data_IF_872361644722
#
_entry.id   IF_872361644722
#
_cell.length_a   1.000
_cell.length_b   1.000
_cell.length_c   1.000
_cell.angle_alpha   90.00
_cell.angle_beta   90.00
_cell.angle_gamma   90.00
#
_symmetry.space_group_name_H-M   'P 1'
#
loop_
_entity.id
_entity.type
_entity.pdbx_description
1 polymer ?
#
# COMPACT_ATOMS: atom_id res chain seq x y z
N UNK A 1 -2.97 3.71 -28.04
CA UNK A 1 -2.58 4.25 -29.48
C UNK A 1 -1.90 3.76 -30.36
N UNK A 2 -0.81 3.37 -29.94
CA UNK A 2 0.09 2.59 -30.98
C UNK A 2 -0.56 1.41 -31.45
N UNK A 3 -1.29 0.82 -30.38
CA UNK A 3 -1.69 -0.75 -31.41
C UNK A 3 -2.65 -0.39 -32.19
N UNK A 4 -3.22 1.18 -32.27
CA UNK A 4 -3.99 1.17 -33.24
C UNK A 4 -3.51 2.17 -34.46
N UNK A 5 -2.65 1.85 -34.49
CA UNK A 5 -1.47 2.48 -35.79
C UNK A 5 -1.42 4.32 -35.59
N UNK A 6 -1.54 4.50 -34.56
CA UNK A 6 -1.35 6.03 -34.21
C UNK A 6 0.18 6.08 -33.73
N UNK A 7 0.71 6.56 -34.20
CA UNK A 7 2.10 7.07 -33.63
C UNK A 7 2.08 7.87 -32.01
N UNK A 8 2.40 7.35 -31.12
CA UNK A 8 2.55 8.51 -29.98
C UNK A 8 3.66 8.87 -29.28
N UNK A 9 3.88 10.08 -28.44
CA UNK A 9 4.82 10.13 -27.36
C UNK A 9 4.28 10.38 -26.29
N UNK A 10 4.59 10.04 -25.04
CA UNK A 10 4.81 10.59 -24.00
C UNK A 10 5.38 12.03 -23.30
N UNK A 11 4.58 13.00 -23.40
CA UNK A 11 5.64 14.18 -22.53
C UNK A 11 5.61 14.15 -21.25
N UNK A 12 6.39 14.29 -20.58
CA UNK A 12 6.85 13.62 -19.29
C UNK A 12 7.58 15.16 -18.00
N UNK A 13 7.34 15.66 -17.38
CA UNK A 13 8.37 16.22 -16.49
C UNK A 13 9.28 15.62 -16.08
N UNK A 14 10.80 16.36 -15.92
CA UNK A 14 11.65 15.58 -15.03
C UNK A 14 10.98 14.47 -13.96
N UNK A 15 10.43 14.60 -12.55
CA UNK A 15 10.65 14.41 -11.98
C UNK A 15 9.75 12.65 -12.16
N UNK A 16 8.96 13.05 -12.99
CA UNK A 16 7.87 11.71 -13.28
C UNK A 16 8.63 11.09 -14.53
N UNK A 17 9.59 11.00 -15.24
CA UNK A 17 10.46 10.64 -15.89
C UNK A 17 10.36 9.27 -15.61
N UNK A 18 11.56 8.78 -14.74
CA UNK A 18 11.52 7.88 -14.05
C UNK A 18 9.83 6.26 -13.81
N UNK A 19 8.97 7.01 -12.95
CA UNK A 19 8.31 6.45 -12.93
C UNK A 19 7.42 5.78 -14.35
N UNK A 20 7.13 7.00 -14.92
CA UNK A 20 6.38 6.64 -16.78
C UNK A 20 6.84 5.97 -17.11
N UNK A 21 8.54 5.49 -17.17
CA UNK A 21 9.53 4.75 -17.90
C UNK A 21 8.71 3.44 -17.31
N UNK A 22 9.06 3.32 -15.73
CA UNK A 22 8.74 1.92 -15.10
C UNK A 22 7.20 0.89 -15.80
N UNK A 23 6.37 2.32 -15.65
CA UNK A 23 4.94 2.03 -16.13
C UNK A 23 4.85 1.62 -17.52
N UNK A 24 5.78 2.08 -18.15
CA UNK A 24 5.59 1.79 -19.36
C UNK A 24 6.22 0.41 -20.20
N UNK A 25 7.63 0.21 -19.47
CA UNK A 25 8.15 -1.02 -19.28
C UNK A 25 7.16 -2.58 -18.77
N UNK A 26 6.30 -2.13 -18.06
CA UNK A 26 5.49 -3.04 -16.85
C UNK A 26 4.14 -3.38 -17.96
N UNK A 27 3.48 -2.64 -18.70
CA UNK A 27 2.75 -2.76 -20.00
C UNK A 27 3.17 -3.19 -20.85
N UNK A 28 4.37 -3.38 -21.10
CA UNK A 28 5.24 -4.33 -22.48
C UNK A 28 5.44 -3.30 -23.23
N UNK A 29 5.41 -1.60 -23.03
CA UNK A 29 5.18 -0.70 -23.52
C UNK A 29 7.21 0.72 -23.62
N UNK A 30 8.12 -0.95 -23.81
CA UNK A 30 9.40 -0.32 -23.26
C UNK A 30 10.06 0.79 -24.39
N UNK A 31 9.35 0.33 -25.10
CA UNK A 31 9.83 1.08 -26.91
C UNK A 31 9.25 2.62 -26.84
N UNK A 32 8.14 3.25 -25.64
CA UNK A 32 7.36 3.98 -26.44
C UNK A 32 8.59 5.45 -25.99
N UNK A 33 8.05 6.48 -26.74
CA UNK A 33 9.40 7.15 -26.68
C UNK A 33 8.91 8.58 -25.51
N UNK A 34 9.87 9.05 -25.17
CA UNK A 34 9.61 10.10 -24.00
C UNK A 34 9.99 10.93 -24.08
N UNK A 35 9.63 12.53 -23.99
CA UNK A 35 9.98 13.98 -23.76
C UNK A 35 10.17 14.66 -22.96
N UNK A 36 11.32 14.63 -22.56
CA UNK A 36 11.34 15.47 -20.90
C UNK A 36 10.96 16.85 -21.33
N UNK A 37 10.17 17.29 -20.05
CA UNK A 37 10.24 19.05 -19.71
C UNK A 37 10.64 19.44 -18.37
N UNK A 38 10.68 20.58 -18.09
CA UNK A 38 11.11 20.81 -16.63
C UNK A 38 9.90 20.93 -15.67
N UNK A 39 10.13 20.78 -14.21
CA UNK A 39 9.44 21.03 -13.29
C UNK A 39 9.87 22.32 -12.22
N UNK A 40 8.56 22.64 -11.88
CA UNK A 40 7.25 22.48 -11.70
C UNK A 40 6.71 23.40 -12.88
N UNK A 41 5.53 22.56 -13.84
CA UNK A 41 4.80 23.74 -14.73
C UNK A 41 3.52 24.72 -13.84
N UNK A 42 3.07 24.11 -12.68
CA UNK A 42 1.52 24.76 -12.60
C UNK A 42 2.07 25.72 -11.66
N UNK A 43 3.05 25.99 -10.91
CA UNK A 43 3.76 27.72 -10.06
C UNK A 43 4.65 28.78 -11.11
N UNK A 44 5.54 27.67 -12.25
CA UNK A 44 5.67 28.74 -12.97
C UNK A 44 5.27 30.04 -13.94
N UNK A 45 5.44 30.76 -13.81
CA UNK A 45 4.91 31.93 -14.65
C UNK A 45 4.69 31.71 -16.10
N UNK A 46 3.94 31.71 -16.57
CA UNK A 46 3.35 31.53 -17.70
C UNK A 46 4.20 31.66 -19.26
N UNK A 47 5.18 32.76 -19.16
CA UNK A 47 6.24 33.05 -20.27
C UNK A 47 7.10 31.72 -19.85
N UNK A 48 7.52 31.61 -18.83
CA UNK A 48 8.57 29.89 -18.67
C UNK A 48 8.18 29.01 -19.16
N UNK A 49 6.76 28.64 -19.04
CA UNK A 49 6.01 27.66 -19.75
C UNK A 49 6.04 27.42 -21.19
N UNK A 50 5.36 28.66 -21.80
CA UNK A 50 5.96 28.88 -23.26
C UNK A 50 7.09 28.42 -23.82
N UNK A 51 8.13 29.13 -23.28
CA UNK A 51 9.70 28.88 -23.64
C UNK A 51 9.77 27.66 -23.54
N UNK A 52 9.59 26.90 -22.24
CA UNK A 52 9.93 25.72 -22.39
C UNK A 52 8.78 24.73 -23.45
N UNK A 53 7.86 24.67 -23.71
CA UNK A 53 7.02 24.37 -24.85
C UNK A 53 7.75 24.05 -26.46
N UNK A 54 8.25 25.77 -26.27
CA UNK A 54 9.08 25.87 -27.93
C UNK A 54 10.40 24.96 -28.27
N UNK A 55 11.21 25.06 -26.55
CA UNK A 55 12.09 24.21 -26.42
C UNK A 55 11.90 22.56 -26.97
N UNK A 56 10.87 21.89 -25.90
CA UNK A 56 10.03 20.73 -26.34
C UNK A 56 9.88 20.17 -27.78
N UNK A 57 9.21 21.50 -28.25
CA UNK A 57 7.98 21.36 -29.82
C UNK A 57 9.31 20.22 -31.13
N UNK A 58 9.98 20.43 -31.25
CA UNK A 58 11.14 19.97 -32.34
C UNK A 58 11.60 18.42 -31.28
N UNK A 59 11.62 18.00 -29.77
CA UNK A 59 11.89 17.13 -29.68
C UNK A 59 10.50 15.83 -29.82
N UNK A 60 9.34 16.82 -29.65
CA UNK A 60 8.11 15.68 -29.86
C UNK A 60 8.45 15.91 -31.02
N UNK A 61 7.93 16.43 -32.03
CA UNK A 61 8.22 16.18 -33.72
C UNK A 61 9.06 15.22 -34.41
N UNK A 62 10.14 14.84 -33.50
CA UNK A 62 11.05 14.15 -33.86
C UNK A 62 10.86 12.87 -32.89
N UNK A 63 10.32 12.78 -31.82
CA UNK A 63 9.89 11.28 -31.72
C UNK A 63 8.71 10.97 -32.31
N UNK A 64 7.92 11.72 -33.01
CA UNK A 64 6.81 11.41 -33.49
C UNK A 64 7.09 10.58 -34.80
N UNK A 65 8.25 10.98 -35.32
CA UNK A 65 8.83 11.07 -36.64
C UNK A 65 9.86 9.61 -37.10
N UNK A 66 10.10 8.88 -36.09
CA UNK A 66 10.81 8.00 -35.61
C UNK A 66 10.88 6.38 -35.15
N UNK A 67 9.45 6.83 -34.47
CA UNK A 67 8.61 5.68 -33.32
C UNK A 67 7.86 4.50 -34.69
N UNK A 68 9.49 3.98 -35.24
CA UNK A 68 8.94 2.75 -36.36
C UNK A 68 9.55 1.60 -35.98
N UNK A 69 10.55 1.44 -35.28
CA UNK A 69 12.16 0.84 -35.29
C UNK A 69 12.13 0.26 -33.94
N UNK A 70 11.18 -0.54 -32.89
CA UNK A 70 12.02 -1.33 -31.49
C UNK A 70 10.73 -2.24 -31.17
N UNK A 71 11.57 -3.16 -31.44
CA UNK A 71 10.54 -4.85 -31.00
C UNK A 71 10.68 -5.11 -29.72
N UNK A 72 9.06 -5.57 -29.45
CA UNK A 72 8.85 -5.67 -27.88
C UNK A 72 9.34 -7.35 -27.68
N UNK A 73 10.23 -6.99 -26.38
CA UNK A 73 10.84 -8.34 -25.96
C UNK A 73 9.52 -8.79 -25.19
N UNK A 74 8.51 -10.41 -25.88
CA UNK A 74 7.93 -10.96 -25.29
C UNK A 74 8.53 -11.49 -23.47
N UNK A 75 7.94 -11.33 -22.44
CA UNK A 75 8.73 -11.78 -21.63
C UNK A 75 7.77 -12.96 -21.18
N UNK A 76 8.87 -13.98 -21.08
CA UNK A 76 8.41 -15.12 -20.92
C UNK A 76 7.09 -15.95 -19.98
N UNK A 77 6.86 -17.02 -20.08
CA UNK A 77 5.33 -17.75 -19.14
C UNK A 77 6.31 -18.48 -17.80
N UNK A 78 5.82 -18.27 -16.63
CA UNK A 78 6.85 -18.60 -15.35
C UNK A 78 6.93 -20.11 -15.22
N UNK A 79 8.05 -20.71 -15.29
CA UNK A 79 8.19 -21.88 -14.32
C UNK A 79 8.91 -21.91 -13.10
N UNK A 80 7.68 -22.89 -12.38
CA UNK A 80 8.21 -22.47 -10.95
C UNK A 80 9.58 -23.63 -10.10
N UNK A 81 10.19 -24.25 -11.01
CA UNK A 81 11.46 -24.61 -11.30
C UNK A 81 12.56 -23.88 -11.14
N UNK A 82 12.65 -22.61 -12.21
CA UNK A 82 13.12 -21.86 -12.82
C UNK A 82 13.57 -20.60 -11.75
N UNK A 83 12.18 -20.46 -10.65
CA UNK A 83 12.36 -19.78 -9.55
C UNK A 83 13.22 -20.01 -8.23
N UNK A 84 13.59 -20.87 -8.08
CA UNK A 84 14.25 -21.35 -6.66
C UNK A 84 16.07 -20.91 -7.14
N UNK A 85 16.23 -20.37 -5.63
CA UNK A 85 17.80 -19.64 -5.77
C UNK A 85 18.28 -20.34 -4.65
N UNK A 86 19.46 -21.27 -5.16
CA UNK A 86 20.88 -21.60 -4.07
C UNK A 86 21.37 -20.65 -3.72
N UNK A 87 21.56 -20.68 -2.31
CA UNK A 87 22.46 -19.37 -2.09
C UNK A 87 23.58 -20.51 -1.60
N UNK A 88 24.85 -20.52 -1.32
CA UNK A 88 25.43 -21.11 -0.34
C UNK A 88 26.26 -20.36 0.27
N UNK A 89 25.58 -19.89 1.70
CA UNK A 89 25.76 -18.79 2.61
C UNK A 89 24.78 -19.58 4.03
N UNK A 90 25.38 -18.03 4.53
CA UNK A 90 24.35 -18.24 6.12
C UNK A 90 23.16 -17.63 5.94
N UNK A 91 22.16 -17.02 6.57
CA UNK A 91 21.05 -16.16 6.70
C UNK A 91 21.47 -15.11 6.29
N UNK A 92 22.40 -14.44 6.88
CA UNK A 92 23.20 -12.74 6.66
C UNK A 92 23.35 -12.55 5.05
N UNK A 93 23.56 -13.41 4.41
CA UNK A 93 23.87 -13.80 3.01
C UNK A 93 22.45 -13.59 1.91
N UNK A 94 21.77 -14.10 2.94
CA UNK A 94 20.17 -14.76 2.11
C UNK A 94 19.77 -12.63 1.88
N UNK A 95 19.88 -12.15 3.59
CA UNK A 95 19.61 -11.12 3.87
C UNK A 95 20.05 -9.76 3.03
N UNK A 96 21.48 -9.71 2.42
CA UNK A 96 21.95 -8.63 1.74
C UNK A 96 21.67 -9.12 0.38
N UNK A 97 21.47 -10.39 -0.40
CA UNK A 97 21.21 -10.48 -1.34
C UNK A 97 19.81 -10.23 -1.82
N UNK A 98 18.57 -10.56 -0.93
CA UNK A 98 17.45 -9.81 -0.71
C UNK A 98 17.48 -8.25 -1.11
N UNK A 99 18.06 -7.61 0.12
CA UNK A 99 18.32 -6.26 0.34
C UNK A 99 18.85 -5.59 -1.27
N UNK A 100 19.97 -6.57 -1.49
CA UNK A 100 20.40 -5.97 -2.78
C UNK A 100 19.47 -5.67 -4.50
N UNK A 101 19.02 -6.53 -4.18
CA UNK A 101 17.22 -6.89 -5.61
C UNK A 101 16.43 -5.88 -4.95
N UNK A 102 16.22 -5.04 -4.18
CA UNK A 102 14.98 -4.29 -3.42
C UNK A 102 13.86 -5.35 -3.05
N UNK A 103 13.82 -6.46 -2.62
CA UNK A 103 13.16 -7.54 -2.15
C UNK A 103 12.87 -7.42 -1.14
N UNK A 104 13.09 -6.31 -0.31
CA UNK A 104 13.20 -6.29 0.85
C UNK A 104 12.26 -4.34 1.52
N UNK A 105 12.04 -4.29 2.51
CA UNK A 105 11.36 -3.28 3.24
C UNK A 105 12.71 -2.54 4.13
N UNK A 106 13.78 -2.91 3.78
CA UNK A 106 14.67 -2.61 4.50
C UNK A 106 15.27 -3.27 6.02
N UNK A 107 14.04 -3.77 6.25
CA UNK A 107 14.64 -4.60 7.52
C UNK A 107 15.04 -6.18 6.93
N UNK A 108 15.38 -7.00 7.86
CA UNK A 108 15.89 -8.27 7.57
C UNK A 108 14.77 -9.55 7.72
N UNK A 109 14.77 -10.43 6.63
CA UNK A 109 13.46 -11.57 6.42
C UNK A 109 13.44 -12.50 7.07
N UNK A 110 12.50 -13.25 7.22
CA UNK A 110 12.98 -14.59 7.10
C UNK A 110 13.03 -15.45 5.98
N UNK A 111 14.03 -16.47 5.42
CA UNK A 111 14.01 -16.70 4.19
C UNK A 111 12.98 -17.70 3.83
N UNK A 112 12.18 -17.77 2.52
CA UNK A 112 10.91 -17.77 1.92
C UNK A 112 11.43 -19.55 1.23
N UNK A 113 12.06 -19.77 2.29
CA UNK A 113 12.11 -21.80 1.65
C UNK A 113 10.63 -22.13 1.35
N UNK A 114 11.27 -23.22 0.77
CA UNK A 114 9.94 -24.08 0.43
C UNK A 114 9.04 -24.59 1.73
N UNK A 115 10.10 -25.19 2.62
CA UNK A 115 9.29 -25.94 3.93
C UNK A 115 8.15 -24.85 4.43
N UNK A 116 8.74 -23.65 4.56
CA UNK A 116 8.06 -22.16 5.58
C UNK A 116 7.41 -21.81 4.60
N UNK A 117 7.21 -21.45 3.29
CA UNK A 117 6.09 -21.27 2.16
C UNK A 117 4.92 -22.46 1.90
N UNK A 118 5.49 -23.84 1.99
CA UNK A 118 4.45 -24.83 2.37
C UNK A 118 3.86 -24.87 3.75
N UNK A 119 4.53 -24.62 4.28
CA UNK A 119 3.71 -24.14 5.53
C UNK A 119 2.66 -23.18 6.46
N UNK A 120 3.17 -21.93 5.40
CA UNK A 120 2.10 -20.98 5.06
C UNK A 120 0.92 -21.23 4.26
N UNK A 121 0.90 -21.78 3.40
CA UNK A 121 -0.19 -22.26 2.31
C UNK A 121 -0.74 -23.46 2.50
N UNK A 122 -0.65 -23.88 3.84
CA UNK A 122 -1.41 -24.70 4.82
C UNK A 122 -2.94 -25.02 5.28
N UNK A 123 -2.34 -22.90 5.32
CA UNK A 123 -3.71 -22.14 5.56
C UNK A 123 -4.50 -21.46 4.78
N UNK A 124 -4.31 -21.52 3.32
CA UNK A 124 -4.66 -21.28 2.54
C UNK A 124 -6.61 -22.03 2.11
N UNK A 125 -7.38 -21.37 1.33
CA UNK A 125 -8.69 -21.98 1.50
C UNK A 125 -8.05 -21.91 -0.55
N UNK A 126 -7.12 -21.33 -1.16
CA UNK A 126 -7.01 -21.32 -2.66
C UNK A 126 -5.67 -22.45 -2.78
N UNK A 127 -5.81 -23.23 -4.13
CA UNK A 127 -4.88 -23.14 -4.65
C UNK A 127 -3.68 -22.78 -4.48
N UNK A 128 -2.08 -23.22 -4.72
CA UNK A 128 -0.99 -21.85 -4.86
C UNK A 128 -0.91 -20.98 -5.97
N UNK A 129 -1.30 -21.98 -7.61
CA UNK A 129 -1.37 -21.03 -8.28
C UNK A 129 -2.26 -20.15 -8.78
N UNK A 130 -3.79 -20.30 -7.92
CA UNK A 130 -4.76 -19.09 -7.88
C UNK A 130 -4.65 -17.81 -8.04
N UNK A 131 -4.41 -16.87 -8.70
CA UNK A 131 -4.05 -15.51 -8.84
C UNK A 131 -5.42 -14.72 -8.18
N UNK A 132 -5.32 -13.51 -7.63
CA UNK A 132 -6.44 -13.21 -6.56
C UNK A 132 -6.61 -11.46 -7.45
N UNK A 133 -5.65 -11.23 -8.48
CA UNK A 133 -6.05 -10.20 -8.86
C UNK A 133 -4.75 -9.51 -9.40
N UNK A 134 -4.67 -8.30 -10.37
CA UNK A 134 -3.39 -7.77 -10.51
C UNK A 134 -3.00 -7.01 -9.75
N UNK A 135 -1.96 -6.52 -9.31
CA UNK A 135 -1.53 -5.41 -7.97
C UNK A 135 -0.63 -4.21 -8.56
N UNK A 136 -1.46 -3.12 -8.56
CA UNK A 136 -1.04 -1.90 -9.11
C UNK A 136 0.22 -1.32 -8.34
N UNK A 137 1.41 -0.72 -9.11
CA UNK A 137 1.31 0.28 -10.17
C UNK A 137 2.13 -0.86 -10.97
N UNK A 138 2.75 -1.65 -10.89
CA UNK A 138 3.46 -2.61 -11.65
C UNK A 138 1.60 -3.42 -11.98
N UNK A 139 0.98 -4.94 -12.34
CA UNK A 139 -0.41 -5.05 -12.50
C UNK A 139 0.27 -6.81 -12.41
N UNK A 140 1.09 -6.95 -11.81
CA UNK A 140 1.60 -8.43 -11.74
C UNK A 140 0.40 -9.62 -11.40
N UNK A 141 0.33 -10.12 -11.77
CA UNK A 141 -0.58 -11.38 -11.07
C UNK A 141 0.05 -11.57 -9.64
N UNK A 142 -1.27 -11.59 -8.46
CA UNK A 142 -1.11 -11.90 -7.72
C UNK A 142 -1.26 -13.39 -7.13
N UNK A 143 -0.56 -14.55 -7.64
CA UNK A 143 -0.78 -15.55 -6.62
C UNK A 143 -0.57 -16.07 -5.35
N UNK A 144 -1.28 -17.08 -4.76
CA UNK A 144 -1.43 -17.42 -3.70
C UNK A 144 0.38 -17.64 -2.95
N UNK A 145 0.88 -18.22 -3.96
CA UNK A 145 2.25 -18.46 -3.77
C UNK A 145 3.14 -17.63 -3.79
N UNK A 146 2.92 -16.55 -4.11
CA UNK A 146 3.75 -15.26 -4.04
C UNK A 146 3.72 -14.32 -2.62
N UNK A 147 2.33 -14.65 -2.37
CA UNK A 147 1.62 -14.06 -1.21
C UNK A 147 2.67 -14.96 -0.36
N UNK A 148 2.26 -16.20 -0.26
CA UNK A 148 3.01 -16.79 1.12
C UNK A 148 4.09 -17.15 0.98
N UNK A 149 5.26 -16.50 -0.01
CA UNK A 149 6.85 -15.85 0.07
C UNK A 149 6.90 -14.77 0.49
N UNK A 150 5.33 -13.41 0.62
CA UNK A 150 6.50 -12.19 1.11
C UNK A 150 5.13 -12.45 2.44
N UNK A 151 4.55 -13.50 3.07
CA UNK A 151 4.24 -13.34 4.29
C UNK A 151 5.28 -14.11 4.91
N UNK A 152 5.90 -14.86 4.61
CA UNK A 152 6.98 -15.62 5.26
C UNK A 152 8.10 -14.90 5.56
N UNK A 153 8.64 -14.04 4.30
CA UNK A 153 9.66 -13.08 4.75
C UNK A 153 9.37 -11.81 5.67
N UNK A 154 8.19 -11.64 6.11
CA UNK A 154 7.50 -10.46 7.05
C UNK A 154 7.79 -11.23 8.53
N UNK A 155 8.30 -12.35 8.69
CA UNK A 155 8.18 -13.10 9.58
C UNK A 155 6.05 -14.02 10.52
N UNK A 156 5.46 -13.39 9.30
CA UNK A 156 4.34 -14.18 9.56
C UNK A 156 4.30 -15.95 10.11
N UNK A 157 3.14 -16.14 11.24
CA UNK A 157 3.23 -17.67 11.48
C UNK A 157 2.32 -18.09 10.64
N UNK A 158 1.77 -19.28 10.04
CA UNK A 158 0.75 -19.95 8.72
C UNK A 158 -0.47 -18.97 9.15
N UNK A 159 -0.79 -18.99 10.57
CA UNK A 159 -1.99 -19.00 10.86
C UNK A 159 -2.43 -17.40 11.05
N UNK A 160 -1.77 -16.57 10.48
CA UNK A 160 -1.96 -15.45 9.85
C UNK A 160 -2.34 -14.81 8.71
N UNK A 161 -2.35 -16.05 7.64
CA UNK A 161 -1.99 -16.01 6.13
C UNK A 161 -3.50 -15.75 5.76
N UNK A 162 -5.17 -16.35 6.57
CA UNK A 162 -6.00 -16.07 5.68
C UNK A 162 -6.41 -14.76 6.03
N UNK A 163 -5.94 -13.94 7.02
CA UNK A 163 -5.94 -12.22 7.32
C UNK A 163 -5.39 -11.83 6.09
N UNK A 164 -4.09 -12.32 5.92
CA UNK A 164 -3.11 -12.10 4.49
C UNK A 164 -4.13 -11.86 3.46
N UNK A 165 -4.86 -13.09 3.35
CA UNK A 165 -5.52 -13.39 1.74
C UNK A 165 -6.49 -12.13 1.99
N UNK A 166 -7.41 -11.99 2.91
CA UNK A 166 -8.58 -11.40 3.03
C UNK A 166 -8.30 -10.13 2.88
N UNK A 167 -7.13 -9.27 3.44
CA UNK A 167 -6.61 -7.83 3.18
C UNK A 167 -5.91 -7.51 1.69
N UNK A 168 -5.36 -8.61 1.02
CA UNK A 168 -5.44 -8.53 -0.34
C UNK A 168 -6.05 -8.49 -1.57
N UNK A 169 -7.64 -9.56 -1.12
CA UNK A 169 -8.68 -9.13 -1.96
C UNK A 169 -9.16 -7.84 -2.15
N UNK A 170 -9.31 -7.27 -0.12
CA UNK A 170 -9.60 -5.47 -0.38
C UNK A 170 -8.79 -4.71 -0.65
N UNK A 171 -7.69 -4.96 -0.78
CA UNK A 171 -6.78 -4.17 -1.68
C UNK A 171 -7.09 -4.10 -3.30
N UNK A 172 -7.32 -5.47 -3.62
CA UNK A 172 -7.73 -5.21 -4.98
C UNK A 172 -9.20 -4.16 -5.17
N UNK A 173 -10.17 -4.50 -4.13
CA UNK A 173 -11.38 -4.08 -4.99
C UNK A 173 -11.04 -2.36 -5.12
N UNK A 174 -12.08 -2.24 -6.35
CA UNK A 174 -11.58 -0.45 -6.97
C UNK A 174 -12.00 0.73 -5.95
N UNK A 175 -12.65 0.43 -5.26
CA UNK A 175 -13.59 1.38 -3.89
C UNK A 175 -12.30 1.95 -3.18
N UNK A 176 -11.14 0.99 -3.35
CA UNK A 176 -10.04 1.41 -2.23
C UNK A 176 -9.14 2.21 -3.81
N UNK A 177 -9.54 2.30 -4.79
CA UNK A 177 -8.41 3.00 -5.73
C UNK A 177 -6.90 3.39 -5.38
N UNK A 178 -6.36 1.77 -5.22
CA UNK A 178 -4.90 1.31 -4.70
C UNK A 178 -3.80 1.88 -5.52
N UNK A 179 -4.05 1.98 -6.87
CA UNK A 179 -3.11 2.33 -7.63
C UNK A 179 -3.04 4.13 -7.78
N UNK A 180 -3.95 4.74 -7.11
CA UNK A 180 -3.69 6.33 -6.97
C UNK A 180 -3.07 6.18 -5.84
N UNK A 181 -3.69 5.85 -4.40
CA UNK A 181 -2.97 5.79 -3.20
C UNK A 181 -1.20 5.05 -3.51
N UNK A 182 -0.75 4.28 -3.95
CA UNK A 182 0.76 3.83 -3.97
C UNK A 182 1.19 5.03 -5.27
N UNK A 183 0.77 5.62 -5.78
CA UNK A 183 1.00 6.35 -6.77
C UNK A 183 1.27 8.11 -6.46
N UNK A 184 0.47 8.18 -5.56
CA UNK A 184 0.11 9.70 -4.97
C UNK A 184 1.98 10.10 -4.40
N UNK A 185 2.02 11.64 -4.67
CA UNK A 185 2.87 12.07 -4.16
C UNK A 185 2.53 12.08 -2.39
N UNK A 186 1.79 12.00 -1.81
CA UNK A 186 1.17 11.89 -0.34
C UNK A 186 1.83 10.75 0.42
N UNK A 187 1.84 10.90 1.96
CA UNK A 187 2.28 10.64 2.77
C UNK A 187 1.51 9.10 3.22
N UNK A 188 0.09 8.77 2.01
CA UNK A 188 -0.42 7.40 2.31
C UNK A 188 0.04 5.85 2.77
N UNK A 189 -0.69 5.07 3.47
CA UNK A 189 -0.41 3.68 3.08
C UNK A 189 -1.73 3.23 3.67
N UNK A 190 -1.92 1.90 3.23
CA UNK A 190 -2.95 1.17 3.18
C UNK A 190 -3.34 0.65 5.05
N UNK A 191 -3.70 1.21 5.83
CA UNK A 191 -4.26 0.44 6.92
C UNK A 191 -5.27 -0.40 6.82
N UNK A 192 -5.05 -1.16 7.44
CA UNK A 192 -5.77 -3.15 8.02
C UNK A 192 -6.45 -2.96 9.06
N UNK A 193 -7.66 -3.13 8.82
CA UNK A 193 -8.59 -2.78 10.49
C UNK A 193 -8.92 -4.33 10.52
N UNK A 194 -8.33 -4.75 11.66
CA UNK A 194 -9.02 -6.45 11.48
C UNK A 194 -10.36 -6.85 12.35
N UNK A 195 -11.64 -7.14 12.11
CA UNK A 195 -12.39 -7.30 13.33
C UNK A 195 -12.72 -8.60 13.81
N UNK A 196 -13.71 -9.16 14.28
CA UNK A 196 -14.30 -10.49 14.90
C UNK A 196 -13.50 -11.50 15.33
N UNK A 197 -13.81 -12.67 15.19
CA UNK A 197 -13.41 -13.52 16.55
C UNK A 197 -11.73 -13.49 16.33
N UNK A 198 -11.72 -13.69 15.08
CA UNK A 198 -10.16 -13.60 14.46
C UNK A 198 -9.14 -12.76 15.27
N UNK A 199 -9.29 -11.95 15.71
CA UNK A 199 -8.41 -10.88 17.02
C UNK A 199 -8.13 -11.65 17.99
N UNK A 200 -8.90 -12.11 18.93
CA UNK A 200 -8.79 -13.18 20.02
C UNK A 200 -8.14 -14.32 19.34
N UNK A 201 -8.07 -15.10 18.72
CA UNK A 201 -7.72 -16.39 18.29
C UNK A 201 -6.06 -16.16 17.42
N UNK A 202 -5.61 -15.38 16.74
CA UNK A 202 -4.34 -14.70 16.88
C UNK A 202 -3.45 -13.99 17.40
N UNK A 203 -4.23 -13.67 18.88
CA UNK A 203 -3.61 -12.85 19.50
C UNK A 203 -3.01 -11.03 18.81
N UNK A 204 -4.19 -10.44 18.00
CA UNK A 204 -4.20 -9.27 17.58
C UNK A 204 -4.16 -7.97 18.91
N UNK A 205 -3.18 -7.41 18.94
CA UNK A 205 -3.25 -6.16 19.49
C UNK A 205 -4.15 -5.42 18.72
N UNK A 206 -5.54 -4.99 20.30
CA UNK A 206 -6.36 -3.78 19.89
C UNK A 206 -6.30 -3.24 21.04
N UNK A 207 -5.28 -2.98 21.89
CA UNK A 207 -5.01 -2.39 23.12
C UNK A 207 -4.12 -1.02 23.02
N UNK A 208 -3.44 -0.64 24.52
CA UNK A 208 -2.10 0.26 24.50
C UNK A 208 -0.85 -0.14 23.46
N UNK A 209 -0.90 1.09 23.32
CA UNK A 209 0.56 0.92 21.84
C UNK A 209 0.32 0.35 20.69
N UNK A 210 -1.05 0.65 20.65
CA UNK A 210 -1.21 -0.26 19.55
C UNK A 210 -0.86 0.35 17.81
N UNK A 211 -0.63 1.18 17.78
CA UNK A 211 0.85 1.61 16.37
C UNK A 211 1.84 1.52 16.65
N UNK A 212 2.56 1.16 17.79
CA UNK A 212 3.39 1.07 18.45
C UNK A 212 4.36 -0.58 18.02
N UNK A 213 5.21 -0.61 18.40
CA UNK A 213 5.53 -1.92 18.72
C UNK A 213 5.54 -2.91 19.96
N UNK A 214 5.54 -4.50 19.51
CA UNK A 214 5.60 -5.39 20.79
C UNK A 214 4.16 -6.40 20.19
N UNK A 215 3.15 -6.18 19.01
CA UNK A 215 2.67 -7.39 18.85
C UNK A 215 3.36 -7.56 17.35
N UNK A 216 3.34 -8.81 17.61
CA UNK A 216 4.19 -10.42 16.35
C UNK A 216 2.96 -9.63 15.22
N UNK A 217 1.51 -10.50 15.48
CA UNK A 217 0.43 -10.90 14.79
C UNK A 217 0.30 -9.34 14.01
N UNK A 218 0.38 -8.02 14.32
CA UNK A 218 0.04 -6.43 13.55
C UNK A 218 1.41 -6.45 12.78
N UNK A 219 1.92 -6.21 13.74
CA UNK A 219 3.39 -5.95 12.59
C UNK A 219 4.19 -6.91 11.96
N UNK A 220 3.80 -8.24 11.59
CA UNK A 220 4.06 -9.12 10.70
C UNK A 220 2.92 -9.08 9.59
N UNK A 221 1.51 -9.63 9.37
CA UNK A 221 0.74 -8.93 8.37
C UNK A 221 0.42 -7.45 7.88
N UNK A 222 0.69 -6.60 8.57
CA UNK A 222 0.71 -5.01 8.34
C UNK A 222 2.36 -5.29 7.22
N UNK A 223 3.09 -5.81 7.57
CA UNK A 223 4.44 -6.08 6.55
C UNK A 223 5.05 -6.49 5.73
N UNK A 224 3.86 -7.49 5.82
CA UNK A 224 3.45 -8.65 4.68
C UNK A 224 2.98 -8.32 3.45
N UNK A 225 1.68 -7.01 3.81
CA UNK A 225 1.78 -6.64 2.74
C UNK A 225 2.16 -5.65 2.09
N UNK A 226 3.01 -4.76 2.96
CA UNK A 226 3.90 -4.06 2.55
C UNK A 226 5.12 -4.86 1.57
N UNK A 227 5.34 -5.69 2.11
CA UNK A 227 6.38 -6.74 1.38
C UNK A 227 5.64 -7.01 -0.23
N UNK A 228 4.11 -7.48 -0.07
CA UNK A 228 3.86 -7.76 -1.18
C UNK A 228 3.47 -6.31 -2.03
N UNK A 229 2.88 -5.39 -2.02
CA UNK A 229 3.10 -4.16 -2.53
C UNK A 229 4.57 -3.96 -3.37
N UNK A 230 5.41 -4.25 -2.55
CA UNK A 230 6.77 -3.90 -3.37
C UNK A 230 7.21 -5.21 -4.35
N UNK A 231 7.02 -6.65 -3.73
CA UNK A 231 7.55 -7.39 -4.66
C UNK A 231 6.56 -7.65 -5.57
N UNK A 232 5.57 -7.53 -5.39
CA UNK A 232 4.07 -8.00 -6.99
C UNK A 232 3.89 -7.12 -7.23
N UNK A 233 3.53 -5.69 -6.82
CA UNK A 233 3.04 -4.91 -7.04
C UNK A 233 4.20 -3.69 -7.38
N UNK A 234 5.17 -3.77 -7.74
CA UNK A 234 6.31 -3.28 -7.80
C UNK A 234 6.42 -1.79 -7.05
N UNK A 235 6.40 -1.27 -5.99
CA UNK A 235 6.04 -0.10 -5.43
C UNK A 235 7.39 -0.12 -4.56
N UNK A 236 8.06 0.94 -5.37
CA UNK A 236 9.74 1.18 -5.37
C UNK A 236 9.98 2.56 -4.63
N UNK A 237 10.56 2.71 -3.51
CA UNK A 237 10.41 4.05 -3.13
C UNK A 237 11.42 4.85 -3.79
N UNK A 238 10.71 6.16 -4.03
CA UNK A 238 11.01 7.11 -5.01
C UNK A 238 11.36 6.88 -6.46
N UNK A 239 10.75 5.68 -6.57
CA UNK A 239 10.93 5.73 -8.16
C UNK A 239 9.30 5.21 -8.95
N UNK A 240 8.51 4.16 -8.40
CA UNK A 240 7.24 3.73 -8.36
C UNK A 240 6.10 4.35 -7.39
N UNK A 241 6.45 4.17 -6.28
CA UNK A 241 6.27 5.21 -4.92
C UNK A 241 6.71 6.80 -4.77
N UNK A 242 6.10 7.83 -5.68
CA UNK A 242 6.75 9.65 -5.47
C UNK A 242 6.45 9.66 -4.24
N UNK A 243 5.46 9.45 -2.77
CA UNK A 243 5.56 10.15 -1.77
C UNK A 243 7.25 10.66 -1.67
N UNK A 244 5.99 12.23 -1.53
CA UNK A 244 7.22 13.47 -1.45
C UNK A 244 8.02 13.26 0.53
N UNK A 245 7.51 12.53 1.33
CA UNK A 245 7.87 12.62 2.39
C UNK A 245 7.13 11.13 2.57
N UNK A 246 7.80 10.01 3.24
CA UNK A 246 7.29 8.78 4.38
C UNK A 246 6.77 8.39 5.35
N UNK A 247 6.22 7.68 6.00
CA UNK A 247 5.66 7.57 7.15
C UNK A 247 6.00 6.22 7.59
N UNK A 248 5.69 5.90 9.11
CA UNK A 248 6.20 4.71 9.75
C UNK A 248 5.38 3.50 9.18
N UNK A 249 3.89 3.99 9.29
CA UNK A 249 3.10 2.55 8.73
C UNK A 249 3.36 2.05 7.89
N UNK A 250 4.25 3.07 6.61
CA UNK A 250 4.60 2.40 5.47
C UNK A 250 5.76 0.92 5.30
N UNK A 251 6.13 0.75 6.63
CA UNK A 251 6.52 -0.22 7.39
C UNK A 251 5.89 -1.57 7.75
N UNK A 252 4.62 -1.05 8.59
CA UNK A 252 3.73 -1.84 9.22
C UNK A 252 2.15 -1.26 9.11
N UNK A 253 1.01 -1.30 9.03
CA UNK A 253 -0.34 -0.42 9.26
C UNK A 253 -1.49 -1.47 9.34
N UNK A 254 -1.01 -2.28 11.09
CA UNK A 254 -2.24 -3.04 10.67
C UNK A 254 -2.72 -3.24 12.39
N UNK A 255 -4.14 -2.71 12.73
CA UNK A 255 -4.84 -2.69 13.81
C UNK A 255 -5.78 -3.86 14.32
N UNK A 256 -6.23 -4.10 15.39
CA UNK A 256 -7.36 -4.55 15.39
C UNK A 256 -8.52 -3.51 16.18
N UNK A 257 -9.80 -4.06 15.90
CA UNK A 257 -10.85 -3.19 17.14
C UNK A 257 -10.24 -3.48 18.27
N UNK A 258 -10.69 -3.08 19.44
CA UNK A 258 -11.02 -3.41 20.88
C UNK A 258 -12.66 -3.33 21.05
N UNK A 259 -13.30 -4.82 20.05
CA UNK A 259 -15.09 -5.13 20.34
C UNK A 259 -15.46 -5.34 21.63
N UNK A 260 -14.47 -5.62 22.65
CA UNK A 260 -14.94 -5.83 24.12
C UNK A 260 -14.90 -5.08 24.93
N UNK A 261 -14.23 -3.67 24.35
CA UNK A 261 -14.16 -2.45 25.31
C UNK A 261 -15.00 -1.39 24.68
N UNK A 262 -15.75 -1.62 23.63
CA UNK A 262 -16.37 -0.27 22.86
C UNK A 262 -17.92 -0.41 23.30
N UNK A 263 -18.21 0.99 23.48
CA UNK A 263 -19.56 0.91 23.88
C UNK A 263 -20.54 1.25 22.77
N UNK A 264 -20.01 0.91 21.49
CA UNK A 264 -20.53 0.99 20.35
C UNK A 264 -20.75 -0.73 19.67
N UNK A 265 -21.39 -0.76 18.55
CA UNK A 265 -21.31 -1.66 17.81
C UNK A 265 -19.82 -2.08 16.75
N UNK A 266 -19.03 -3.26 16.71
CA UNK A 266 -18.01 -3.13 15.88
C UNK A 266 -17.97 -2.75 14.75
N UNK A 267 -16.97 -2.20 14.23
CA UNK A 267 -17.23 -1.80 12.34
C UNK A 267 -17.54 -2.76 11.76
N UNK A 268 -17.12 -4.39 11.75
CA UNK A 268 -17.41 -5.18 10.60
C UNK A 268 -18.71 -5.23 10.54
N UNK A 269 -19.60 -5.09 12.16
CA UNK A 269 -20.81 -5.86 12.30
C UNK A 269 -22.03 -3.96 11.73
N UNK A 270 -21.32 -2.89 11.98
CA UNK A 270 -21.74 -2.02 11.03
C UNK A 270 -22.05 -1.30 9.55
N UNK A 271 -20.76 -2.63 9.32
CA UNK A 271 -20.83 -2.59 7.93
C UNK A 271 -21.42 -4.16 6.98
N UNK A 272 -22.15 -4.32 8.13
CA UNK A 272 -23.18 -5.15 7.46
C UNK A 272 -23.15 -7.00 7.70
N UNK A 273 -21.60 -7.19 7.99
CA UNK A 273 -21.33 -8.98 8.84
C UNK A 273 -22.12 -9.27 9.98
N UNK A 274 -21.83 -10.34 10.20
CA UNK A 274 -22.54 -11.09 11.41
C UNK A 274 -21.48 -10.92 12.59
N UNK A 275 -21.52 -10.87 13.39
CA UNK A 275 -20.28 -10.63 15.04
C UNK A 275 -19.64 -12.01 14.77
N UNK A 276 -20.28 -13.19 14.39
CA UNK A 276 -19.33 -14.77 14.35
C UNK A 276 -18.46 -14.51 13.38
N UNK A 277 -18.34 -13.65 12.34
CA UNK A 277 -17.73 -13.72 10.81
C UNK A 277 -16.36 -12.51 11.66
N UNK A 278 -15.14 -12.75 11.31
CA UNK A 278 -13.84 -11.88 10.99
C UNK A 278 -14.21 -11.35 9.38
N UNK A 279 -13.77 -10.25 9.72
CA UNK A 279 -13.19 -9.24 8.81
C UNK A 279 -12.43 -8.80 8.64
N UNK A 280 -11.84 -7.43 7.24
CA UNK A 280 -10.67 -7.23 7.05
C UNK A 280 -11.09 -5.52 6.42
N UNK A 281 -10.92 -4.26 7.26
CA UNK A 281 -11.52 -2.87 6.69
C UNK A 281 -10.51 -2.27 6.08
N UNK A 282 -9.97 -1.77 5.12
CA UNK A 282 -8.93 -1.30 4.31
C UNK A 282 -9.42 0.67 3.91
N UNK A 283 -8.55 1.40 5.00
CA UNK A 283 -8.38 2.48 4.68
C UNK A 283 -7.08 3.23 4.30
N UNK A 284 -6.86 4.48 3.05
CA UNK A 284 -5.45 4.73 2.65
C UNK A 284 -5.67 5.34 3.71
N UNK A 285 -4.40 5.60 4.42
CA UNK A 285 -4.52 6.45 5.82
C UNK A 285 -2.92 7.34 5.68
N UNK A 286 -2.87 8.04 6.21
CA UNK A 286 -1.56 9.22 6.56
C UNK A 286 -1.01 8.30 7.97
N UNK A 287 -0.03 8.90 8.38
CA UNK A 287 0.60 8.19 9.78
C UNK A 287 -0.36 9.18 10.80
N UNK A 288 -0.64 8.38 12.12
CA UNK A 288 -1.34 8.69 12.92
C UNK A 288 -1.31 9.72 13.77
N UNK A 289 -1.92 11.07 14.02
CA UNK A 289 -1.37 12.39 14.85
C UNK A 289 -2.22 12.27 16.26
N UNK A 290 -1.11 12.22 17.20
CA UNK A 290 -1.82 12.43 18.42
C UNK A 290 -2.68 13.25 19.01
N UNK A 291 -4.01 13.07 19.37
CA UNK A 291 -4.94 14.58 19.54
C UNK A 291 -5.13 14.64 21.50
N UNK A 292 -4.13 15.30 21.59
CA UNK A 292 -3.92 15.67 23.63
C UNK A 292 -5.13 16.21 23.85
N UNK A 293 -6.19 16.28 24.60
CA UNK A 293 -7.12 16.23 24.98
C UNK A 293 -6.76 16.13 26.54
N UNK A 294 -6.12 16.50 27.34
CA UNK A 294 -5.87 16.74 28.89
C UNK A 294 -6.25 18.01 29.38
N UNK A 295 -7.22 17.77 30.47
CA UNK A 295 -8.04 19.00 30.98
C UNK A 295 -9.58 19.04 30.34
N UNK A 296 -10.28 17.87 29.42
CA UNK A 296 -11.03 18.19 29.19
C UNK A 296 -11.49 17.24 30.40
N UNK A 297 -13.51 17.62 30.46
CA UNK A 297 -14.06 16.79 31.69
C UNK A 297 -15.72 16.53 30.93
N UNK A 298 -15.83 16.60 29.86
CA UNK A 298 -17.20 16.00 29.01
C UNK A 298 -16.63 15.80 27.94
N UNK A 299 -17.43 14.77 26.93
CA UNK A 299 -17.52 14.52 25.31
C UNK A 299 -17.41 15.69 24.74
N UNK A 300 -18.21 16.71 25.00
CA UNK A 300 -18.31 17.85 24.15
C UNK A 300 -16.89 18.71 24.49
N UNK A 301 -15.90 18.95 25.24
CA UNK A 301 -15.25 19.41 25.45
C UNK A 301 -13.84 18.47 24.74
N UNK A 302 -14.07 17.47 24.34
CA UNK A 302 -13.58 16.30 23.74
C UNK A 302 -13.32 16.55 22.18
N UNK A 303 -14.83 16.58 21.93
CA UNK A 303 -15.25 16.83 20.65
C UNK A 303 -14.86 18.20 19.88
N UNK A 304 -15.01 19.27 20.61
CA UNK A 304 -14.51 20.28 20.14
C UNK A 304 -13.04 20.20 19.97
N UNK A 305 -12.30 19.57 20.95
CA UNK A 305 -10.65 19.89 20.75
C UNK A 305 -10.22 18.92 19.19
N UNK A 306 -10.87 17.64 19.05
CA UNK A 306 -11.14 16.50 17.83
C UNK A 306 -11.49 17.82 16.67
N UNK A 307 -12.39 18.54 16.27
CA UNK A 307 -12.91 19.36 15.70
C UNK A 307 -11.70 20.17 14.95
N UNK A 308 -10.90 21.15 15.98
CA UNK A 308 -10.06 21.98 16.08
C UNK A 308 -8.89 21.24 15.67
N UNK A 309 -8.59 19.89 15.81
CA UNK A 309 -7.37 19.28 15.15
C UNK A 309 -7.78 18.95 13.66
N UNK A 310 -9.09 18.76 13.55
CA UNK A 310 -9.23 17.87 12.01
C UNK A 310 -9.73 18.88 11.12
N UNK A 311 -10.44 20.28 11.37
CA UNK A 311 -10.12 21.59 10.55
C UNK A 311 -9.09 21.99 9.79
N UNK A 312 -8.12 21.94 10.70
CA UNK A 312 -6.40 22.52 10.49
C UNK A 312 -6.72 22.89 9.13
N UNK A 313 -6.21 23.49 8.47
CA UNK A 313 -4.95 24.02 7.12
C UNK A 313 -4.21 22.61 7.29
N UNK A 314 -4.04 22.12 6.07
CA UNK A 314 -3.03 21.18 5.83
C UNK A 314 -3.48 19.67 5.82
N UNK A 315 -4.95 19.26 5.75
CA UNK A 315 -5.44 18.02 6.17
C UNK A 315 -5.53 18.15 4.92
N UNK A 316 -5.38 16.56 4.33
CA UNK A 316 -5.73 16.05 3.05
C UNK A 316 -7.28 16.22 2.92
N UNK A 317 -8.19 15.71 4.04
CA UNK A 317 -9.80 16.30 3.91
C UNK A 317 -10.66 17.40 3.41
N UNK A 318 -9.28 18.47 3.19
CA UNK A 318 -9.62 19.80 2.89
C UNK A 318 -10.07 19.87 1.27
N UNK A 319 -9.18 18.92 0.61
CA UNK A 319 -9.22 18.79 -0.61
C UNK A 319 -10.20 17.40 -0.88
N UNK A 320 -10.40 16.16 -0.19
CA UNK A 320 -10.34 15.01 -0.89
C UNK A 320 -11.42 14.52 0.37
N UNK A 321 -13.16 14.69 0.01
CA UNK A 321 -14.10 14.61 0.94
C UNK A 321 -14.39 13.02 1.50
N UNK A 322 -13.01 12.56 1.75
CA UNK A 322 -13.58 11.34 2.36
C UNK A 322 -13.47 10.81 3.94
N UNK A 323 -13.60 12.16 4.77
CA UNK A 323 -13.54 12.02 6.29
C UNK A 323 -12.47 11.25 7.26
N UNK A 324 -12.05 11.89 8.05
CA UNK A 324 -11.27 11.70 9.50
C UNK A 324 -11.54 10.03 9.43
N UNK A 325 -10.16 9.26 9.81
CA UNK A 325 -10.68 7.77 10.66
C UNK A 325 -10.03 8.68 12.10
N UNK A 326 -10.96 8.50 12.72
CA UNK A 326 -10.38 8.80 14.69
C UNK A 326 -10.55 7.02 14.85
N UNK A 327 -9.55 6.91 15.87
CA UNK A 327 -9.11 5.90 16.70
C UNK A 327 -8.99 6.24 18.64
N UNK A 328 -9.73 5.41 18.94
CA UNK A 328 -10.17 6.38 20.45
C UNK A 328 -9.81 5.34 21.24
N UNK A 329 -9.28 5.65 21.98
CA UNK A 329 -9.10 4.75 23.20
C UNK A 329 -10.35 4.54 24.35
N UNK A 330 -11.16 3.27 24.92
CA UNK A 330 -12.19 2.91 25.46
C UNK A 330 -12.45 3.94 26.70
N UNK A 331 -11.64 4.65 27.18
CA UNK A 331 -12.28 6.01 27.89
C UNK A 331 -12.58 6.61 27.21
N UNK A 332 -12.01 7.23 26.20
CA UNK A 332 -12.54 8.36 24.97
C UNK A 332 -14.26 7.83 24.62
N UNK A 333 -13.71 6.75 24.36
CA UNK A 333 -14.60 5.85 23.58
C UNK A 333 -16.37 6.34 24.70
N UNK A 334 -15.89 5.59 25.92
CA UNK A 334 -16.90 5.46 27.00
C UNK A 334 -17.61 6.87 27.33
N UNK A 335 -17.05 8.24 27.58
CA UNK A 335 -17.10 9.08 27.98
C UNK A 335 -18.12 9.98 26.64
N UNK A 336 -17.64 9.46 24.99
CA UNK A 336 -18.46 10.02 24.41
C UNK A 336 -19.65 9.72 23.79
N UNK A 337 -20.14 7.90 24.08
CA UNK A 337 -21.33 7.39 24.44
C UNK A 337 -22.39 8.18 24.78
N UNK A 338 -21.96 8.81 25.61
CA UNK A 338 -23.08 9.16 27.08
C UNK A 338 -23.14 10.71 26.92
N UNK A 339 -23.07 11.20 25.49
CA UNK A 339 -23.33 12.98 24.98
C UNK A 339 -24.49 12.64 24.31
N UNK A 340 -25.55 13.59 24.95
CA UNK A 340 -26.73 13.36 24.21
C UNK A 340 -26.35 14.15 22.61
N UNK A 341 -26.50 13.85 21.67
CA UNK A 341 -26.83 14.24 20.43
C UNK A 341 -28.00 15.27 20.72
N UNK A 342 -27.88 16.33 20.39
CA UNK A 342 -28.93 17.41 20.27
C UNK A 342 -29.30 18.53 18.92
#
# INVERSE_FOLDING_TARGET
>A
MEKRGVVTTTVCSAPFLKPAKAQAQHEGMSSVPFVKILHPMATAPLQTVVEQVKEALPQITHALTIAGEQEEKQTSQNDREENLLTINGGVEEVFELFHERGWTDGFPIIPPTEINVRAMLSQSVYSPDTTLGLLPPAMNPVTVDKLAVNAVMAGCVPEYFPVILAAVEGLLDEDLALYSMQTATNATAPLIIVNGPIVKILCLNASGNLFGPGSRANATIGRAIRLALINIGGEIPGITDPATHGQPGKYTFCIAEAEDESPWQSLHVERGYAKEQSAVTLIGAGGPQNLFTYGCKTGEEILETFVGALCGLGHNNIIFPSGPLLVLGPEHAGTLATVSVR
#
